data_IF_602220516706
#
_entry.id   IF_602220516706
#
_cell.length_a   1.000
_cell.length_b   1.000
_cell.length_c   1.000
_cell.angle_alpha   90.00
_cell.angle_beta   90.00
_cell.angle_gamma   90.00
#
_symmetry.space_group_name_H-M   'P 1'
#
loop_
_entity.id
_entity.type
_entity.pdbx_description
1 polymer ?
#
# COMPACT_ATOMS: atom_id res chain seq x y z
N UNK A 1 -24.90 -6.40 0.67
CA UNK A 1 -23.81 -6.69 1.57
C UNK A 1 -23.30 -5.06 1.61
N UNK A 2 -23.55 -4.76 2.97
CA UNK A 2 -23.50 -2.96 3.14
C UNK A 2 -21.96 -2.55 3.04
N UNK A 3 -21.44 -1.32 1.91
CA UNK A 3 -20.40 -0.90 2.07
C UNK A 3 -20.07 -0.08 3.17
N UNK A 4 -18.73 0.51 3.49
CA UNK A 4 -18.37 1.64 4.60
C UNK A 4 -19.00 2.62 4.55
N UNK A 5 -19.67 3.88 5.17
CA UNK A 5 -20.49 4.79 5.16
C UNK A 5 -18.86 5.80 4.56
N UNK A 6 -18.99 6.97 4.13
CA UNK A 6 -17.49 7.89 3.70
C UNK A 6 -17.18 8.02 5.05
N UNK A 7 -17.75 8.46 6.21
CA UNK A 7 -17.50 9.25 7.37
C UNK A 7 -16.67 8.24 7.87
N UNK A 8 -17.08 6.85 7.90
CA UNK A 8 -16.49 5.96 8.45
C UNK A 8 -14.98 5.50 8.15
N UNK A 9 -14.68 5.77 6.65
CA UNK A 9 -13.51 5.36 6.28
C UNK A 9 -12.14 6.59 6.58
N UNK A 10 -12.33 7.77 7.05
CA UNK A 10 -12.23 8.63 7.70
C UNK A 10 -11.11 7.93 8.46
N UNK A 11 -10.93 7.42 9.76
CA UNK A 11 -10.12 6.87 10.33
C UNK A 11 -9.23 6.02 10.15
N UNK A 12 -9.44 5.34 8.73
CA UNK A 12 -8.30 4.59 7.48
C UNK A 12 -7.06 5.46 7.11
N UNK A 13 -8.23 6.76 6.71
CA UNK A 13 -7.08 7.82 5.96
C UNK A 13 -6.13 8.37 6.98
N UNK A 14 -7.12 8.74 8.42
CA UNK A 14 -5.96 8.85 9.45
C UNK A 14 -5.04 8.38 9.74
N UNK A 15 -5.14 6.96 10.04
CA UNK A 15 -3.72 6.39 10.27
C UNK A 15 -2.92 6.28 8.94
N UNK A 16 -3.41 6.19 7.64
CA UNK A 16 -2.27 6.37 6.83
C UNK A 16 -1.59 7.66 6.77
N UNK A 17 -2.20 8.43 6.77
CA UNK A 17 -1.94 10.10 6.82
C UNK A 17 -0.79 10.48 8.49
N UNK A 18 -0.64 9.95 9.76
CA UNK A 18 0.13 9.98 10.45
C UNK A 18 1.32 8.47 10.33
N UNK A 19 0.83 7.87 9.27
CA UNK A 19 2.17 6.84 8.54
C UNK A 19 3.48 7.60 7.72
N UNK A 20 2.62 8.27 7.30
CA UNK A 20 2.80 9.63 6.02
C UNK A 20 3.86 10.81 6.81
N UNK A 21 3.11 11.06 7.91
CA UNK A 21 3.84 12.31 8.50
C UNK A 21 4.97 12.19 9.34
N UNK A 22 4.66 10.37 9.97
CA UNK A 22 5.99 9.81 10.94
C UNK A 22 7.29 9.39 9.94
N UNK A 23 6.62 9.29 8.43
CA UNK A 23 7.71 8.70 7.78
C UNK A 23 8.42 9.70 7.26
N UNK A 24 7.87 10.71 6.54
CA UNK A 24 8.48 12.22 6.63
C UNK A 24 9.49 12.74 7.55
N UNK A 25 9.15 12.54 8.67
CA UNK A 25 9.85 13.04 9.96
C UNK A 25 11.35 12.19 10.44
N UNK A 26 10.50 10.79 10.05
CA UNK A 26 11.79 9.40 10.36
C UNK A 26 12.90 9.73 8.99
N UNK A 27 12.43 9.80 7.76
CA UNK A 27 13.44 10.26 6.82
C UNK A 27 14.09 11.44 7.32
N UNK A 28 13.94 12.74 7.51
CA UNK A 28 14.46 14.06 8.34
C UNK A 28 15.57 13.48 8.98
N UNK A 29 15.44 12.65 10.15
CA UNK A 29 15.95 12.06 11.44
C UNK A 29 17.16 11.59 10.66
N UNK A 30 17.22 10.63 9.46
CA UNK A 30 18.25 9.95 8.88
C UNK A 30 18.88 10.79 7.92
N UNK A 31 18.45 12.08 8.15
CA UNK A 31 19.56 12.92 7.55
C UNK A 31 20.11 13.99 8.45
N UNK A 32 19.90 13.34 10.00
CA UNK A 32 20.92 14.02 11.62
C UNK A 32 20.29 15.73 11.50
N UNK A 33 18.86 15.78 11.52
CA UNK A 33 17.83 17.14 11.34
C UNK A 33 17.35 16.55 12.76
N UNK A 34 17.14 17.38 13.96
CA UNK A 34 16.71 17.58 15.33
C UNK A 34 15.56 17.45 14.93
N UNK A 35 15.24 16.47 15.07
CA UNK A 35 13.54 15.34 15.12
C UNK A 35 12.95 14.91 16.66
N UNK A 36 11.83 14.90 17.08
CA UNK A 36 11.22 14.24 18.02
C UNK A 36 11.72 12.96 18.27
N UNK A 37 11.43 12.41 19.56
CA UNK A 37 12.07 11.03 20.01
C UNK A 37 11.59 10.26 19.09
N UNK A 38 10.12 10.05 18.98
CA UNK A 38 9.20 8.98 17.94
C UNK A 38 10.30 9.00 16.95
N UNK A 39 10.10 10.62 16.10
CA UNK A 39 10.86 9.73 14.51
C UNK A 39 12.17 10.01 14.68
N UNK A 40 12.57 9.89 15.13
CA UNK A 40 14.26 9.17 15.40
C UNK A 40 14.28 8.31 15.82
N UNK A 41 13.68 7.56 16.48
CA UNK A 41 13.18 6.01 16.84
C UNK A 41 12.83 5.06 15.54
N UNK A 42 12.28 5.95 15.09
CA UNK A 42 11.49 5.38 13.34
C UNK A 42 12.65 5.34 12.61
N UNK A 43 13.88 6.24 12.57
CA UNK A 43 14.43 6.23 11.25
C UNK A 43 14.35 5.30 10.16
N UNK A 44 15.04 4.07 10.94
CA UNK A 44 15.65 3.17 10.48
C UNK A 44 13.94 2.91 9.47
N UNK A 45 12.94 2.89 9.48
CA UNK A 45 11.19 2.10 8.94
C UNK A 45 11.26 3.27 8.15
N UNK A 46 11.72 4.73 8.21
CA UNK A 46 11.54 5.09 7.06
C UNK A 46 10.39 4.74 5.82
N UNK A 47 11.71 4.13 5.05
CA UNK A 47 10.92 3.28 3.60
C UNK A 47 9.79 2.42 4.05
N UNK A 48 9.83 1.42 5.10
CA UNK A 48 8.25 0.63 5.76
C UNK A 48 7.15 1.45 5.41
N UNK A 49 7.08 2.72 6.84
CA UNK A 49 6.43 3.79 6.44
C UNK A 49 5.98 4.72 5.74
N UNK A 50 6.57 5.02 5.06
CA UNK A 50 6.18 5.77 3.55
C UNK A 50 5.59 4.78 2.23
N UNK A 51 6.11 3.46 2.23
CA UNK A 51 5.32 2.37 1.08
C UNK A 51 4.59 1.90 1.17
N UNK A 52 5.30 0.63 2.68
CA UNK A 52 4.47 -0.29 3.07
C UNK A 52 2.79 0.40 4.19
N UNK A 53 3.71 1.16 5.23
CA UNK A 53 2.12 1.72 5.54
C UNK A 53 1.21 2.56 5.17
N UNK A 54 1.72 3.43 4.79
CA UNK A 54 1.24 4.79 3.93
C UNK A 54 0.78 4.74 2.55
N UNK A 55 1.37 4.60 1.80
CA UNK A 55 0.52 4.20 0.21
C UNK A 55 0.00 2.57 0.22
N UNK A 56 0.47 2.03 1.19
CA UNK A 56 -0.24 0.76 1.59
C UNK A 56 -1.91 0.94 1.74
N UNK A 57 -1.89 1.84 3.07
CA UNK A 57 -3.07 2.15 3.14
C UNK A 57 -4.06 2.76 2.05
N UNK A 58 -3.69 3.98 1.60
CA UNK A 58 -4.10 4.59 0.63
C UNK A 58 -4.64 3.76 -0.42
N UNK A 59 -3.84 2.84 -1.15
CA UNK A 59 -4.16 2.47 -2.19
C UNK A 59 -5.26 1.16 -1.92
N UNK A 60 -4.92 0.64 -0.89
CA UNK A 60 -5.73 -0.32 -0.35
C UNK A 60 -7.10 -0.05 0.27
N UNK A 61 -7.22 0.94 0.60
CA UNK A 61 -8.20 1.74 0.80
C UNK A 61 -9.44 1.97 -0.65
N UNK A 62 -8.53 2.68 -1.50
CA UNK A 62 -9.18 2.90 -2.91
C UNK A 62 -10.22 2.02 -3.34
N UNK A 63 -8.88 0.41 -3.37
CA UNK A 63 -9.72 -0.54 -3.59
C UNK A 63 -11.18 -1.21 -3.12
N UNK A 64 -10.88 -1.54 -1.47
CA UNK A 64 -11.76 -1.62 -0.94
C UNK A 64 -13.20 -0.54 -0.95
N UNK A 65 -13.26 0.54 -1.37
CA UNK A 65 -14.24 1.37 -2.06
C UNK A 65 -14.85 1.13 -3.12
N UNK A 66 -13.53 0.80 -4.04
CA UNK A 66 -14.21 -0.37 -5.45
C UNK A 66 -14.78 -1.21 -5.13
N UNK A 67 -14.79 -1.91 -4.44
CA UNK A 67 -15.06 -3.64 -4.18
C UNK A 67 -16.39 -3.27 -3.67
N UNK A 68 -16.38 -2.38 -2.96
CA UNK A 68 -17.62 -2.26 -1.68
C UNK A 68 -18.27 -3.34 -1.06
N UNK A 69 -16.88 -3.75 -0.27
CA UNK A 69 -17.52 -4.97 1.01
C UNK A 69 -16.52 -4.69 1.99
N UNK A 70 -17.30 -5.05 3.06
CA UNK A 70 -16.43 -4.77 4.42
C UNK A 70 -15.14 -5.61 4.89
N UNK A 71 -15.30 -6.60 4.23
CA UNK A 71 -13.45 -7.32 4.92
C UNK A 71 -12.50 -6.91 3.71
N UNK A 72 -12.82 -6.03 2.76
CA UNK A 72 -11.63 -5.45 2.16
C UNK A 72 -11.04 -4.08 2.85
N UNK A 73 -11.66 -3.37 3.72
CA UNK A 73 -11.16 -2.42 4.56
C UNK A 73 -10.39 -3.03 5.58
N UNK A 74 -10.03 -4.22 6.00
CA UNK A 74 -9.15 -5.15 6.52
C UNK A 74 -7.50 -4.30 6.20
N UNK A 75 -7.43 -4.17 4.88
CA UNK A 75 -6.12 -4.17 3.96
C UNK A 75 -5.91 -2.66 5.07
N UNK A 76 -6.32 -1.74 4.47
CA UNK A 76 -6.21 -0.62 4.88
C UNK A 76 -6.00 -0.39 6.60
N UNK A 77 -7.09 -0.98 7.33
CA UNK A 77 -6.90 -0.68 8.45
C UNK A 77 -5.86 -1.46 9.12
N UNK A 78 -5.35 -3.04 8.93
CA UNK A 78 -3.77 -3.86 8.84
C UNK A 78 -2.36 -2.81 8.58
N UNK A 79 -2.31 -2.09 7.16
CA UNK A 79 -1.81 -1.62 7.05
C UNK A 79 -1.57 -0.34 8.02
N UNK A 80 -2.45 0.83 7.90
CA UNK A 80 -1.99 1.84 9.02
C UNK A 80 -1.75 1.81 10.37
N UNK A 81 -2.48 0.51 10.78
CA UNK A 81 -2.20 -0.01 11.82
C UNK A 81 -0.56 -0.33 12.37
N UNK A 82 -0.05 -1.09 11.46
CA UNK A 82 1.23 -1.60 10.71
C UNK A 82 2.22 -0.37 10.86
N UNK A 83 1.47 0.78 10.48
CA UNK A 83 2.58 2.23 10.49
C UNK A 83 2.36 2.77 11.66
N UNK A 84 1.37 2.91 12.64
CA UNK A 84 0.92 3.29 14.03
C UNK A 84 2.45 2.30 15.02
N UNK A 85 2.45 0.95 14.58
CA UNK A 85 3.00 0.27 15.31
C UNK A 85 4.58 0.45 15.35
N UNK A 86 4.97 1.05 14.53
CA UNK A 86 6.21 1.44 13.78
C UNK A 86 6.64 2.51 14.82
N UNK A 87 5.92 3.60 14.58
CA UNK A 87 5.98 4.52 15.19
C UNK A 87 5.64 4.63 17.08
N UNK A 88 5.02 4.16 17.67
CA UNK A 88 5.12 3.80 18.86
C UNK A 88 5.70 2.39 19.17
N UNK A 89 6.70 2.21 18.53
CA UNK A 89 8.11 1.14 18.79
C UNK A 89 7.40 0.03 19.70
N UNK A 90 6.52 -0.83 18.93
CA UNK A 90 5.71 -2.04 19.10
C UNK A 90 6.81 -3.33 19.05
N UNK A 91 6.88 -4.14 19.19
CA UNK A 91 7.56 -5.32 18.83
C UNK A 91 7.27 -5.39 17.12
N UNK A 92 8.64 -5.40 16.48
CA UNK A 92 8.67 -5.52 14.83
C UNK A 92 7.87 -6.33 14.51
N UNK A 93 7.56 -7.08 14.71
CA UNK A 93 6.97 -8.68 14.25
C UNK A 93 5.64 -8.25 14.12
N UNK A 94 5.01 -7.50 15.15
CA UNK A 94 3.41 -7.14 15.31
C UNK A 94 3.44 -6.26 13.62
N UNK A 95 3.82 -5.28 13.65
CA UNK A 95 4.24 -4.24 12.27
C UNK A 95 3.97 -5.36 10.79
N UNK A 96 5.25 -5.67 11.20
CA UNK A 96 5.29 -7.16 10.01
C UNK A 96 4.27 -7.82 9.74
N UNK A 97 3.79 -8.83 10.79
CA UNK A 97 2.64 -9.40 10.68
C UNK A 97 1.49 -8.55 9.81
N UNK A 98 1.21 -7.35 10.53
CA UNK A 98 -0.08 -6.15 9.90
C UNK A 98 0.14 -6.37 8.16
N UNK A 99 1.68 -6.07 8.15
CA UNK A 99 1.79 -5.77 6.64
C UNK A 99 1.32 -7.13 6.07
N UNK A 100 1.79 -7.94 6.26
CA UNK A 100 1.79 -9.11 5.32
C UNK A 100 0.20 -9.60 5.53
N UNK A 101 -0.92 -9.46 6.79
CA UNK A 101 -2.38 -9.64 6.66
C UNK A 101 -2.93 -8.42 5.34
N UNK A 102 -2.70 -7.11 5.62
CA UNK A 102 -3.10 -5.88 4.60
C UNK A 102 -2.58 -6.54 3.49
N UNK A 103 -1.51 -6.66 3.11
CA UNK A 103 -1.32 -7.44 1.44
C UNK A 103 -1.76 -8.52 0.80
N UNK A 104 -2.01 -9.42 1.63
CA UNK A 104 -2.84 -10.83 1.65
C UNK A 104 -4.32 -10.68 1.37
N UNK A 105 -4.66 -9.59 2.37
CA UNK A 105 -6.03 -9.17 1.60
C UNK A 105 -6.29 -8.06 0.37
N UNK A 106 -5.44 -7.26 0.53
CA UNK A 106 -5.56 -6.70 -1.16
C UNK A 106 -5.09 -7.28 -2.11
N UNK A 107 -4.30 -8.71 -1.82
CA UNK A 107 -4.78 -9.70 -3.13
C UNK A 107 -5.81 -10.38 -3.42
N UNK A 108 -5.93 -11.29 -2.53
CA UNK A 108 -7.58 -11.13 -2.48
C UNK A 108 -8.77 -10.50 -3.10
N UNK A 109 -8.24 -9.13 -3.04
CA UNK A 109 -9.33 -8.26 -3.03
C UNK A 109 -9.27 -8.09 -5.18
N UNK A 110 -7.84 -7.93 -4.78
CA UNK A 110 -7.47 -7.84 -6.87
C UNK A 110 -7.96 -9.00 -7.30
N UNK A 111 -7.46 -10.40 -6.65
CA UNK A 111 -8.04 -11.70 -7.36
C UNK A 111 -9.44 -11.86 -7.77
N UNK A 112 -10.33 -11.15 -6.74
CA UNK A 112 -12.13 -11.13 -6.71
C UNK A 112 -12.51 -10.37 -8.15
N UNK A 113 -11.55 -9.16 -8.40
CA UNK A 113 -11.58 -8.45 -9.56
C UNK A 113 -11.31 -8.73 -10.92
N UNK A 114 -10.13 -9.47 -11.06
CA UNK A 114 -9.29 -10.03 -11.97
C UNK A 114 -10.54 -11.37 -12.48
N UNK A 115 -11.28 -12.09 -11.75
CA UNK A 115 -12.00 -13.45 -11.82
C UNK A 115 -13.23 -12.46 -12.71
N UNK A 116 -13.61 -11.58 -12.14
CA UNK A 116 -15.12 -10.60 -12.70
C UNK A 116 -14.46 -10.26 -14.18
N UNK A 117 -13.23 -9.23 -14.21
CA UNK A 117 -13.22 -8.65 -15.49
C UNK A 117 -11.16 -9.33 -15.60
N UNK A 118 -11.27 -10.01 -16.77
CA UNK A 118 -9.87 -10.49 -16.95
C UNK A 118 -9.46 -9.04 -18.11
N UNK A 119 -8.84 -8.22 -17.70
CA UNK A 119 -8.64 -7.09 -18.50
C UNK A 119 -6.60 -6.83 -18.38
N UNK A 120 -6.20 -6.38 -18.77
CA UNK A 120 -4.60 -5.92 -18.96
C UNK A 120 -4.23 -5.21 -17.40
N UNK A 121 -5.15 -4.24 -17.16
CA UNK A 121 -5.48 -3.57 -15.87
C UNK A 121 -5.57 -3.78 -14.61
N UNK A 122 -5.92 -4.95 -14.57
CA UNK A 122 -6.65 -5.85 -13.64
C UNK A 122 -6.04 -6.79 -13.21
N UNK A 123 -4.79 -7.39 -14.36
CA UNK A 123 -3.70 -8.60 -13.71
C UNK A 123 -2.88 -7.50 -13.22
N UNK A 124 -2.58 -6.68 -13.86
CA UNK A 124 -1.28 -5.76 -13.60
C UNK A 124 -1.25 -5.29 -11.99
N UNK A 125 -2.72 -5.04 -11.51
CA UNK A 125 -2.84 -4.74 -10.35
C UNK A 125 -3.11 -5.95 -8.96
N UNK A 126 -3.71 -7.10 -9.96
CA UNK A 126 -2.99 -8.20 -8.75
C UNK A 126 -1.60 -8.48 -8.73
N UNK A 127 -0.65 -8.45 -9.95
CA UNK A 127 0.82 -8.76 -9.89
C UNK A 127 0.74 -7.55 -9.10
N UNK A 128 0.90 -6.36 -8.35
CA UNK A 128 0.89 -5.27 -7.87
C UNK A 128 0.91 -5.62 -6.44
N UNK A 129 -0.10 -6.07 -6.20
CA UNK A 129 -0.56 -6.49 -4.91
C UNK A 129 0.16 -7.77 -4.27
N UNK A 130 0.72 -9.03 -5.25
CA UNK A 130 1.70 -10.11 -5.24
C UNK A 130 2.92 -9.23 -4.76
N UNK A 131 3.34 -8.07 -5.48
CA UNK A 131 4.69 -7.61 -4.95
C UNK A 131 4.58 -6.93 -4.05
N UNK A 132 3.60 -6.41 -3.44
CA UNK A 132 3.69 -5.84 -1.96
C UNK A 132 3.54 -7.11 -1.11
N UNK A 133 2.86 -8.46 -1.36
CA UNK A 133 3.05 -9.38 -0.12
C UNK A 133 4.24 -9.89 -0.26
N UNK A 134 4.79 -10.20 -1.39
CA UNK A 134 6.60 -10.98 -1.22
C UNK A 134 7.33 -9.81 -0.50
N UNK A 135 7.40 -8.67 -0.89
CA UNK A 135 7.84 -7.33 -0.18
C UNK A 135 7.73 -7.43 1.61
N UNK A 136 6.63 -7.63 2.32
CA UNK A 136 6.40 -7.64 3.57
C UNK A 136 6.90 -8.72 4.03
N UNK A 137 6.73 -10.25 3.02
CA UNK A 137 6.46 -11.41 3.62
C UNK A 137 8.11 -11.51 3.70
N UNK A 138 8.86 -11.29 2.90
CA UNK A 138 10.67 -11.38 3.26
C UNK A 138 11.14 -10.61 4.37
N UNK A 139 10.56 -9.31 4.61
CA UNK A 139 10.44 -8.21 5.57
C UNK A 139 10.12 -8.92 7.08
N UNK A 140 9.07 -9.87 6.93
CA UNK A 140 8.31 -10.81 8.38
C UNK A 140 9.01 -11.83 8.40
N UNK A 141 10.25 -12.48 7.62
CA UNK A 141 10.86 -13.95 7.71
C UNK A 141 12.14 -12.95 8.23
N UNK A 142 12.46 -11.69 8.77
CA UNK A 142 13.61 -11.58 9.24
C UNK A 142 14.82 -10.99 8.02
N UNK A 143 14.61 -10.89 5.94
CA UNK A 143 15.12 -10.27 5.34
C UNK A 143 15.48 -9.16 5.94
N UNK A 144 16.45 -8.39 5.17
CA UNK A 144 17.06 -6.86 5.40
C UNK A 144 16.35 -5.87 4.83
N UNK A 145 15.70 -4.94 4.84
CA UNK A 145 14.45 -4.12 4.98
C UNK A 145 14.77 -3.61 2.48
N UNK A 146 16.49 -3.69 2.45
CA UNK A 146 16.76 -3.24 1.43
C UNK A 146 16.16 -4.45 -0.02
N UNK A 147 16.38 -5.51 0.72
CA UNK A 147 15.48 -6.52 -0.11
C UNK A 147 13.90 -6.74 -0.14
N UNK A 148 13.34 -5.61 0.71
CA UNK A 148 11.95 -5.99 0.56
C UNK A 148 11.41 -4.47 -0.25
N UNK A 149 12.52 -3.69 -0.45
CA UNK A 149 12.21 -2.44 -1.06
C UNK A 149 12.00 -2.28 -2.41
N UNK A 150 12.83 -3.03 -2.96
CA UNK A 150 12.14 -3.41 -4.75
C UNK A 150 11.05 -3.80 -4.78
N UNK A 151 10.50 -4.66 -4.12
CA UNK A 151 8.91 -5.15 -4.67
C UNK A 151 8.07 -4.21 -4.16
N UNK A 152 8.59 -3.78 -2.73
CA UNK A 152 7.40 -2.48 -2.63
C UNK A 152 7.34 -1.43 -3.49
N UNK A 153 8.66 -0.99 -4.36
CA UNK A 153 8.73 -0.09 -5.75
C UNK A 153 8.07 -1.02 -6.72
N UNK A 154 8.01 -2.25 -6.72
CA UNK A 154 7.28 -2.71 -7.91
C UNK A 154 5.90 -2.75 -8.13
N UNK A 155 5.76 -2.44 -6.32
CA UNK A 155 3.94 -2.46 -6.02
C UNK A 155 3.47 -1.36 -6.41
N UNK A 156 4.20 0.26 -6.46
CA UNK A 156 3.82 1.25 -6.33
C UNK A 156 3.59 1.54 -8.08
N UNK A 157 4.58 0.99 -8.61
CA UNK A 157 5.07 1.49 -10.09
C UNK A 157 3.87 0.46 -11.11
N UNK A 158 3.84 -1.07 -10.26
CA UNK A 158 2.67 -1.10 -11.29
C UNK A 158 0.98 -0.84 -11.24
N UNK A 159 0.95 -0.26 -9.90
CA UNK A 159 -0.37 -0.13 -9.75
C UNK A 159 -0.77 1.42 -9.79
N UNK A 160 0.23 2.18 -10.41
CA UNK A 160 0.22 3.55 -11.30
C UNK A 160 0.37 2.70 -12.68
N UNK A 161 0.75 1.95 -13.42
CA UNK A 161 0.92 1.68 -14.54
C UNK A 161 -1.09 0.95 -15.07
N UNK A 162 -1.08 0.24 -13.89
CA UNK A 162 -2.14 -0.49 -13.92
C UNK A 162 -4.02 0.49 -13.95
N UNK A 163 -3.87 1.43 -12.95
CA UNK A 163 -4.47 2.79 -12.76
C UNK A 163 -4.99 3.27 -14.10
N UNK A 164 -3.36 3.91 -14.77
CA UNK A 164 -3.53 4.73 -16.23
C UNK A 164 -3.95 3.69 -17.03
N UNK A 165 -3.43 2.36 -17.29
CA UNK A 165 -4.50 1.66 -18.53
C UNK A 165 -5.86 1.92 -17.71
N UNK A 166 -6.93 1.36 -16.64
CA UNK A 166 -7.75 1.28 -16.29
C UNK A 166 -8.56 2.87 -16.92
N UNK A 167 -8.08 3.78 -16.30
CA UNK A 167 -8.36 5.17 -16.94
C UNK A 167 -8.46 5.61 -18.52
N UNK A 168 -7.19 5.05 -19.07
CA UNK A 168 -7.47 5.18 -20.28
C UNK A 168 -8.61 4.65 -21.42
N UNK A 169 -9.16 3.47 -20.99
CA UNK A 169 -10.65 2.97 -21.59
C UNK A 169 -11.35 3.77 -21.95
N UNK A 170 -11.14 4.96 -21.09
CA UNK A 170 -12.49 6.27 -20.62
C UNK A 170 -12.01 7.02 -21.99
N UNK A 171 -10.82 7.32 -22.53
CA UNK A 171 -10.94 8.04 -23.35
C UNK A 171 -11.05 8.06 -24.76
N UNK A 172 -11.77 8.79 -25.75
CA UNK A 172 -11.73 8.48 -27.31
C UNK A 172 -10.15 8.14 -27.71
N UNK A 173 -10.01 6.76 -28.27
CA UNK A 173 -8.12 6.38 -28.46
C UNK A 173 -8.33 6.86 -29.88
N UNK A 174 -7.59 8.17 -29.79
CA UNK A 174 -6.35 8.31 -30.69
C UNK A 174 -5.44 7.39 -31.24
N UNK A 175 -5.78 6.74 -32.48
CA UNK A 175 -4.86 5.27 -33.11
C UNK A 175 -3.24 6.00 -33.02
N UNK A 176 -3.28 7.48 -32.63
CA UNK A 176 -1.73 7.75 -32.64
C UNK A 176 -1.32 7.42 -31.08
N UNK A 177 -1.78 7.67 -30.15
CA UNK A 177 -1.64 7.27 -29.10
C UNK A 177 -1.59 5.48 -28.78
N UNK A 178 -2.15 4.74 -29.12
CA UNK A 178 -1.57 3.18 -29.04
C UNK A 178 -0.50 2.92 -30.00
N UNK A 179 0.07 4.02 -30.91
CA UNK A 179 1.47 3.18 -31.57
C UNK A 179 2.68 4.06 -30.63
N UNK A 180 2.49 4.62 -29.20
CA UNK A 180 3.25 5.11 -28.63
C UNK A 180 3.49 3.96 -27.52
N UNK A 181 2.62 3.03 -27.01
CA UNK A 181 2.58 2.72 -25.82
C UNK A 181 3.00 0.98 -26.48
N UNK A 182 3.06 0.37 -27.77
CA UNK A 182 3.25 -0.79 -28.48
C UNK A 182 4.93 -0.41 -28.76
#
# INVERSE_FOLDING_TARGET
MADLPPLARLPLLVLGMLSLLGGVLAGLARLDWPMPAVAAGAAGWHGALMISAFLGTVISLERAVAIGRLWAYLAPACAGLGGIALLVGTPLALAQGLGVAAALVLLAASGTVLQRLVAPFTLLLAIAALCWLIGNALWFHGAELHLAVPWWLAFLVLTIAGERLELNRFLPTSKDAQRFFF
#
